data_IF_568120391017
#
_entry.id   IF_568120391017
#
_cell.length_a   1.000
_cell.length_b   1.000
_cell.length_c   1.000
_cell.angle_alpha   90.00
_cell.angle_beta   90.00
_cell.angle_gamma   90.00
#
_symmetry.space_group_name_H-M   'P 1'
#
loop_
_entity.id
_entity.type
_entity.pdbx_description
1 polymer ?
#
# COMPACT_ATOMS: atom_id res chain seq x y z
N UNK A 1 -56.96 2.03 30.02
CA UNK A 1 -56.73 1.00 28.63
C UNK A 1 -56.83 2.02 27.89
N UNK A 2 -55.86 2.05 27.08
CA UNK A 2 -55.59 2.02 25.77
C UNK A 2 -54.05 2.42 25.22
N UNK A 3 -52.74 1.07 25.40
CA UNK A 3 -52.28 0.58 24.81
C UNK A 3 -51.23 1.33 24.50
N UNK A 4 -49.89 1.57 25.10
CA UNK A 4 -48.84 1.06 25.50
C UNK A 4 -48.43 0.33 23.91
N UNK A 5 -48.80 0.49 22.81
CA UNK A 5 -48.31 0.11 21.53
C UNK A 5 -47.44 0.48 20.84
N UNK A 6 -46.39 1.81 21.46
CA UNK A 6 -45.35 2.53 20.22
C UNK A 6 -44.23 2.43 21.26
N UNK A 7 -43.44 1.51 21.45
CA UNK A 7 -42.07 0.43 22.15
C UNK A 7 -41.87 -0.34 21.38
N UNK A 8 -42.39 -0.88 20.01
CA UNK A 8 -41.98 -2.16 19.36
C UNK A 8 -42.37 -1.71 18.24
N UNK A 9 -41.32 -1.16 16.99
CA UNK A 9 -41.49 -1.12 15.54
C UNK A 9 -40.21 -0.92 15.56
N UNK A 10 -38.95 -1.60 15.94
CA UNK A 10 -37.95 -1.71 14.38
C UNK A 10 -37.46 -0.91 14.13
N UNK A 11 -36.15 -0.46 14.24
CA UNK A 11 -35.39 0.33 13.24
C UNK A 11 -34.31 0.70 14.10
N UNK A 12 -33.34 -0.96 14.30
CA UNK A 12 -31.86 -1.23 14.39
C UNK A 12 -31.45 -0.35 13.61
N UNK A 13 -30.90 0.93 13.62
CA UNK A 13 -30.07 1.00 12.89
C UNK A 13 -28.44 0.55 13.43
N UNK A 14 -28.06 -0.64 13.30
CA UNK A 14 -27.15 -1.19 13.20
C UNK A 14 -26.22 -0.46 11.98
N UNK A 15 -25.62 0.54 12.89
CA UNK A 15 -24.38 1.09 11.92
C UNK A 15 -23.52 -0.04 12.15
N UNK A 16 -23.48 -0.71 10.50
CA UNK A 16 -22.79 -1.49 9.87
C UNK A 16 -21.19 -0.84 10.12
N UNK A 17 -20.36 -1.22 11.24
CA UNK A 17 -19.05 -0.89 10.99
C UNK A 17 -19.06 -1.84 9.82
N UNK A 18 -18.58 -0.43 9.08
CA UNK A 18 -17.71 -1.11 7.44
C UNK A 18 -16.27 -0.92 7.67
N UNK A 19 -15.87 -2.17 8.40
CA UNK A 19 -14.69 -3.11 8.59
C UNK A 19 -13.99 -2.71 6.90
N UNK A 20 -13.25 -1.28 6.97
CA UNK A 20 -12.29 -0.70 5.56
C UNK A 20 -11.09 -1.33 5.50
N UNK A 21 -10.90 -2.26 6.76
CA UNK A 21 -9.56 -3.00 6.39
C UNK A 21 -9.45 -4.46 6.45
N UNK A 22 -9.36 -4.74 4.77
CA UNK A 22 -9.67 -6.07 4.15
C UNK A 22 -8.34 -6.66 4.51
N UNK A 23 -7.70 -6.39 5.00
CA UNK A 23 -6.34 -7.08 5.31
C UNK A 23 -5.26 -7.08 6.72
N UNK A 24 -4.61 -7.32 6.98
CA UNK A 24 -3.21 -7.01 7.85
C UNK A 24 -2.06 -7.12 6.95
N UNK A 25 -2.00 -8.17 6.65
CA UNK A 25 -0.45 -8.67 6.04
C UNK A 25 -0.79 -8.91 4.30
N UNK A 26 0.28 -8.07 3.66
CA UNK A 26 0.05 -8.74 2.12
C UNK A 26 2.08 -8.98 1.65
N UNK A 27 2.08 -10.18 1.00
CA UNK A 27 3.19 -10.16 0.22
C UNK A 27 2.76 -11.05 -0.95
N UNK A 28 3.75 -10.25 -2.08
CA UNK A 28 3.42 -10.83 -3.73
C UNK A 28 5.02 -9.84 -4.30
N UNK A 29 4.59 -9.38 -5.01
CA UNK A 29 5.43 -8.95 -6.49
C UNK A 29 5.06 -7.41 -7.23
N UNK A 30 5.95 -6.64 -7.22
CA UNK A 30 5.62 -5.72 -7.62
C UNK A 30 6.61 -5.04 -9.06
N UNK A 31 5.97 -4.58 -9.85
CA UNK A 31 6.66 -5.04 -11.58
C UNK A 31 6.93 -2.98 -11.62
N UNK A 32 7.67 -2.44 -11.96
CA UNK A 32 8.06 -1.31 -12.25
C UNK A 32 9.20 -0.97 -13.42
N UNK A 33 8.90 0.69 -13.61
CA UNK A 33 9.51 1.12 -14.69
C UNK A 33 11.23 0.85 -14.42
N UNK A 34 12.19 0.19 -15.17
CA UNK A 34 13.40 0.11 -15.35
C UNK A 34 14.40 1.24 -14.56
N UNK A 35 14.17 2.34 -14.75
CA UNK A 35 14.91 3.74 -13.93
C UNK A 35 14.68 3.87 -12.73
N UNK A 36 13.84 3.55 -11.98
CA UNK A 36 13.72 3.02 -10.46
C UNK A 36 14.96 2.46 -9.67
N UNK A 37 15.29 2.70 -8.76
CA UNK A 37 16.55 1.85 -8.04
C UNK A 37 15.69 0.74 -7.31
N UNK A 38 14.51 1.78 -6.59
CA UNK A 38 13.56 0.04 -6.14
C UNK A 38 12.47 -0.49 -6.91
N UNK A 39 12.77 -0.70 -8.07
CA UNK A 39 11.95 -1.15 -9.45
C UNK A 39 10.96 -2.40 -9.03
N UNK A 40 11.57 -3.35 -9.44
CA UNK A 40 10.54 -5.09 -9.72
C UNK A 40 11.09 -5.62 -8.21
N UNK A 41 10.12 -5.50 -7.70
CA UNK A 41 10.29 -6.18 -6.29
C UNK A 41 9.64 -7.27 -5.76
N UNK A 42 10.14 -7.84 -4.77
CA UNK A 42 9.18 -9.09 -3.86
C UNK A 42 8.53 -7.62 -2.56
N UNK A 43 7.08 -7.33 -2.55
CA UNK A 43 7.04 -6.59 -1.35
C UNK A 43 6.06 -6.86 -0.66
N UNK A 44 6.02 -6.53 0.68
CA UNK A 44 5.70 -7.00 2.06
C UNK A 44 4.79 -5.83 2.73
N UNK A 45 3.55 -5.96 2.83
CA UNK A 45 2.40 -4.86 3.15
C UNK A 45 2.39 -5.55 4.61
N UNK A 46 2.30 -4.30 5.81
CA UNK A 46 1.61 -4.96 7.25
C UNK A 46 1.24 -3.35 7.48
N UNK A 47 0.08 -3.57 7.93
CA UNK A 47 -1.16 -2.63 8.05
C UNK A 47 -0.93 -2.30 9.71
N UNK A 48 -0.01 -1.41 10.15
CA UNK A 48 -0.36 -0.72 10.97
C UNK A 48 -1.67 -0.78 12.15
N UNK A 49 -2.62 -0.34 11.58
CA UNK A 49 -3.93 0.23 11.94
C UNK A 49 -4.87 0.47 10.89
N UNK A 50 -6.30 0.85 10.86
CA UNK A 50 -7.25 1.08 9.55
C UNK A 50 -6.86 1.88 8.36
N UNK A 51 -5.63 2.77 8.94
CA UNK A 51 -4.91 3.98 7.93
C UNK A 51 -3.90 3.61 7.68
N UNK A 52 -2.95 2.91 8.31
CA UNK A 52 -1.32 3.14 8.43
C UNK A 52 -0.71 2.26 8.30
N UNK A 53 0.00 2.03 7.42
CA UNK A 53 0.89 0.62 6.49
C UNK A 53 2.42 0.75 6.59
N UNK A 54 3.09 -0.02 6.92
CA UNK A 54 4.63 -0.27 6.39
C UNK A 54 4.82 -1.20 5.20
N UNK A 55 5.42 -0.29 3.76
CA UNK A 55 5.65 -1.39 3.10
C UNK A 55 7.11 -1.90 2.99
N UNK A 56 7.31 -2.93 3.35
CA UNK A 56 9.31 -3.15 2.79
C UNK A 56 9.00 -3.59 1.79
N UNK A 57 10.53 -3.56 0.44
CA UNK A 57 10.52 -4.13 -1.02
C UNK A 57 11.51 -4.44 -0.63
N UNK A 58 12.04 -5.32 -1.74
CA UNK A 58 12.94 -5.94 -2.12
C UNK A 58 13.34 -6.31 -3.37
N UNK A 59 14.24 -5.79 -3.95
CA UNK A 59 13.94 -5.07 -5.51
C UNK A 59 15.32 -5.87 -6.22
N UNK A 60 15.40 -7.16 -7.16
CA UNK A 60 16.07 -7.88 -7.58
C UNK A 60 16.80 -7.27 -8.70
N UNK A 61 18.10 -6.63 -8.84
CA UNK A 61 18.24 -6.42 -10.44
C UNK A 61 19.74 -5.60 -9.94
N UNK A 62 20.26 -5.46 -10.98
CA UNK A 62 21.53 -4.25 -10.81
C UNK A 62 20.89 -2.70 -10.86
N UNK A 63 20.79 -2.00 -9.55
CA UNK A 63 21.51 -2.58 -8.21
C UNK A 63 20.25 -3.61 -7.51
N UNK A 64 20.51 -4.47 -7.05
CA UNK A 64 19.74 -4.66 -5.89
C UNK A 64 19.55 -3.81 -4.83
N UNK A 65 18.37 -3.62 -4.19
CA UNK A 65 17.90 -2.20 -3.37
C UNK A 65 16.87 -2.99 -2.79
N UNK A 66 16.75 -2.39 -1.10
CA UNK A 66 15.83 -2.33 -0.06
C UNK A 66 15.47 -1.65 -0.06
N UNK A 67 14.05 -1.63 0.22
CA UNK A 67 13.12 0.13 0.11
C UNK A 67 12.17 -0.08 0.80
N UNK A 68 11.76 0.91 2.00
CA UNK A 68 10.92 1.31 3.15
C UNK A 68 9.96 2.14 2.90
N UNK A 69 8.80 2.02 3.34
CA UNK A 69 7.72 2.98 3.20
C UNK A 69 7.38 3.48 4.11
N UNK A 70 6.20 4.52 4.86
CA UNK A 70 5.43 4.63 5.92
C UNK A 70 4.05 5.33 4.78
N UNK A 71 2.60 4.54 4.67
CA UNK A 71 1.76 5.09 4.32
C UNK A 71 0.37 4.42 4.69
N UNK A 72 -0.42 6.02 4.77
CA UNK A 72 -1.54 6.52 4.99
C UNK A 72 -2.41 5.99 3.41
N UNK A 73 -3.68 5.03 4.07
CA UNK A 73 -4.42 4.76 3.18
C UNK A 73 -5.93 5.64 3.71
N UNK A 74 -6.54 5.69 2.51
CA UNK A 74 -7.60 6.80 2.87
C UNK A 74 -8.42 5.46 1.53
N UNK A 75 -10.15 5.28 2.10
CA UNK A 75 -10.95 4.66 1.82
C UNK A 75 -11.44 5.71 0.73
N UNK A 76 -12.04 5.53 -0.82
CA UNK A 76 -12.93 6.32 -1.42
C UNK A 76 -14.41 5.87 -1.59
N UNK A 77 -15.13 7.08 -1.59
CA UNK A 77 -16.37 7.17 -1.44
C UNK A 77 -17.11 5.93 -2.52
N UNK A 78 -17.89 5.11 -2.30
CA UNK A 78 -18.71 4.15 -3.00
C UNK A 78 -17.47 2.97 -3.94
N UNK A 79 -17.00 2.89 -3.38
CA UNK A 79 -16.10 1.49 -3.90
C UNK A 79 -15.78 0.78 -2.68
N UNK A 80 -15.83 -0.32 -2.40
CA UNK A 80 -15.67 -1.03 -1.44
C UNK A 80 -14.24 -2.12 -1.86
N UNK A 81 -13.33 -2.35 -1.19
CA UNK A 81 -12.21 -2.76 -0.99
C UNK A 81 -11.06 -1.91 -1.97
N UNK A 82 -11.32 -0.50 -2.43
CA UNK A 82 -10.58 0.14 -2.92
C UNK A 82 -10.34 1.54 -2.15
N UNK A 83 -8.78 1.88 -1.92
CA UNK A 83 -8.10 2.76 -1.10
C UNK A 83 -7.73 4.02 -2.03
N UNK A 84 -7.47 5.24 -1.91
CA UNK A 84 -6.09 5.59 -2.09
C UNK A 84 -5.04 5.74 -0.93
N UNK A 85 -3.75 5.45 -1.76
CA UNK A 85 -2.57 5.76 -0.31
C UNK A 85 -1.99 6.78 -0.80
N UNK A 86 -1.21 7.20 0.21
CA UNK A 86 -0.15 8.54 0.31
C UNK A 86 1.09 8.03 1.02
N UNK A 87 2.39 8.18 0.75
CA UNK A 87 3.48 7.60 1.90
C UNK A 87 4.77 8.04 1.29
N UNK A 88 5.39 8.19 2.28
CA UNK A 88 7.32 8.13 2.08
C UNK A 88 8.00 7.29 2.55
N UNK A 89 9.20 7.17 2.49
CA UNK A 89 10.40 6.73 2.94
C UNK A 89 11.60 6.51 2.52
N UNK A 90 11.87 5.40 2.50
CA UNK A 90 13.96 5.61 1.81
C UNK A 90 14.01 4.19 0.97
N UNK A 91 15.52 4.06 0.54
CA UNK A 91 15.79 2.87 0.24
C UNK A 91 17.54 3.02 0.35
N UNK A 92 17.85 1.82 0.22
CA UNK A 92 19.51 1.17 -0.02
C UNK A 92 19.17 0.72 -1.38
N UNK A 93 20.20 1.29 -2.54
CA UNK A 93 20.94 -0.06 -3.06
C UNK A 93 22.20 -0.65 -3.61
N UNK A 94 22.39 -1.66 -3.53
CA UNK A 94 24.15 -2.41 -3.60
C UNK A 94 24.05 -2.40 -4.54
N UNK A 95 24.51 -1.15 -5.17
CA UNK A 95 25.54 -1.19 -6.37
C UNK A 95 26.99 -0.93 -5.73
N UNK A 96 28.12 -1.22 -7.14
CA UNK A 96 29.27 -0.99 -7.15
C UNK A 96 30.06 0.39 -7.99
N UNK A 97 31.00 1.22 -7.72
CA UNK A 97 31.65 1.28 -6.39
C UNK A 97 30.97 1.75 -5.23
N UNK A 98 30.27 2.59 -5.39
CA UNK A 98 29.66 2.89 -4.13
C UNK A 98 27.91 2.42 -3.87
N UNK A 99 27.38 2.55 -3.07
CA UNK A 99 25.62 2.56 -2.62
C UNK A 99 25.26 3.59 -3.30
N UNK A 100 23.49 3.44 -3.50
CA UNK A 100 23.06 4.18 -3.94
C UNK A 100 21.73 4.39 -2.77
N UNK A 101 21.30 5.43 -1.97
CA UNK A 101 20.80 5.69 -0.66
C UNK A 101 19.91 7.23 -0.88
N UNK A 102 18.63 7.06 -1.09
CA UNK A 102 17.57 7.95 -1.11
C UNK A 102 16.37 7.74 -0.67
N UNK A 103 15.65 9.24 -0.65
CA UNK A 103 14.33 9.00 -0.14
C UNK A 103 13.15 8.32 -1.73
N UNK A 104 12.67 8.04 -1.06
CA UNK A 104 10.86 7.97 -2.22
C UNK A 104 9.76 8.49 -1.41
N UNK A 105 8.67 9.16 -2.37
CA UNK A 105 7.98 9.45 -1.82
C UNK A 105 6.42 8.24 -2.92
N UNK A 106 5.54 8.06 -2.66
CA UNK A 106 4.71 7.09 -3.68
C UNK A 106 3.34 7.80 -3.04
N UNK A 107 2.14 7.91 -3.96
CA UNK A 107 0.71 8.31 -4.43
C UNK A 107 0.46 6.81 -4.95
N UNK A 108 -0.65 6.35 -4.41
CA UNK A 108 -1.75 4.87 -5.52
C UNK A 108 -2.52 4.86 -4.92
N UNK A 109 -3.33 3.88 -5.50
CA UNK A 109 -4.63 2.92 -5.34
C UNK A 109 -4.38 1.52 -5.13
N UNK A 110 -5.28 1.06 -3.68
CA UNK A 110 -4.77 -0.13 -3.36
C UNK A 110 -6.60 -0.52 -3.36
N UNK A 111 -6.67 -1.82 -3.90
CA UNK A 111 -7.56 -2.73 -4.09
C UNK A 111 -7.46 -3.81 -3.79
N UNK A 112 -8.41 -4.31 -3.14
CA UNK A 112 -8.55 -5.85 -2.18
C UNK A 112 -9.70 -6.45 -2.65
N UNK A 113 -9.75 -7.65 -2.99
CA UNK A 113 -11.02 -8.45 -3.69
C UNK A 113 -11.29 -8.62 -2.89
N UNK A 114 -13.05 -9.01 -2.54
CA UNK A 114 -13.43 -9.62 -1.15
C UNK A 114 -13.56 -10.73 -1.11
N UNK A 115 -13.89 -10.96 -2.08
CA UNK A 115 -13.93 -13.23 -2.41
C UNK A 115 -12.44 -13.78 -2.42
N UNK A 116 -11.55 -12.91 -2.80
CA UNK A 116 -10.00 -13.67 -3.33
C UNK A 116 -9.13 -12.90 -2.08
N UNK A 117 -8.06 -13.75 -1.85
CA UNK A 117 -7.04 -13.25 -0.21
C UNK A 117 -5.84 -12.60 -1.64
N UNK A 118 -6.06 -11.80 -2.77
CA UNK A 118 -5.64 -10.71 -3.69
C UNK A 118 -5.57 -9.28 -3.11
N UNK A 119 -4.96 -9.13 -3.25
CA UNK A 119 -4.61 -7.51 -3.31
C UNK A 119 -4.07 -7.12 -4.46
N UNK A 120 -4.24 -5.83 -5.23
CA UNK A 120 -3.75 -5.09 -6.57
C UNK A 120 -3.45 -3.79 -6.46
N UNK A 121 -2.25 -3.39 -6.55
CA UNK A 121 -1.85 -1.86 -6.18
C UNK A 121 -1.44 -1.08 -7.44
N UNK A 122 -1.93 0.14 -7.41
CA UNK A 122 -0.79 0.94 -9.05
C UNK A 122 -0.97 2.06 -8.35
N UNK A 123 0.31 2.38 -8.26
CA UNK A 123 0.90 3.62 -7.47
C UNK A 123 2.24 3.94 -8.87
N UNK A 124 2.31 5.36 -8.41
CA UNK A 124 3.29 6.43 -8.61
C UNK A 124 4.58 6.61 -7.79
N UNK A 125 5.91 6.33 -7.60
CA UNK A 125 6.88 6.05 -6.46
C UNK A 125 7.92 7.09 -6.60
N UNK A 126 8.36 7.87 -7.35
CA UNK A 126 9.41 8.70 -7.82
C UNK A 126 10.33 8.54 -6.44
N UNK A 127 11.62 8.59 -6.97
CA UNK A 127 13.06 8.92 -6.12
C UNK A 127 13.18 9.52 -6.23
N UNK A 128 14.51 9.98 -5.03
CA UNK A 128 15.19 11.43 -4.79
C UNK A 128 16.51 10.26 -4.59
N UNK A 129 17.57 10.23 -5.20
CA UNK A 129 19.05 9.68 -4.45
C UNK A 129 19.98 10.58 -4.25
N UNK A 130 20.38 10.65 -3.38
CA UNK A 130 21.20 11.52 -2.20
C UNK A 130 22.46 11.29 -2.23
N UNK A 131 23.06 9.56 -2.13
CA UNK A 131 24.32 9.73 -1.91
C UNK A 131 25.23 9.18 -3.47
N UNK A 132 26.35 9.90 -3.73
CA UNK A 132 27.15 8.64 -5.18
C UNK A 132 26.43 9.70 -6.08
N UNK A 133 24.95 9.74 -6.02
CA UNK A 133 24.71 10.55 -7.88
C UNK A 133 23.80 11.23 -7.43
N UNK A 134 23.55 12.77 -6.96
CA UNK A 134 21.87 13.32 -7.23
C UNK A 134 20.96 13.52 -8.19
N UNK A 135 20.08 12.14 -7.98
CA UNK A 135 19.61 12.17 -9.30
C UNK A 135 17.95 11.77 -8.84
N UNK A 136 17.10 13.11 -9.17
CA UNK A 136 15.81 12.47 -9.08
C UNK A 136 15.18 11.22 -10.23
N UNK A 137 14.39 10.59 -9.85
CA UNK A 137 13.60 9.39 -11.13
C UNK A 137 11.89 9.62 -10.89
N UNK A 138 11.03 10.59 -11.50
CA UNK A 138 9.70 10.88 -11.48
C UNK A 138 9.38 9.38 -12.32
N UNK A 139 9.59 8.24 -12.91
CA UNK A 139 9.03 7.78 -13.95
C UNK A 139 8.71 6.34 -13.01
N UNK A 140 8.61 6.52 -11.80
CA UNK A 140 8.33 5.05 -11.42
C UNK A 140 7.12 4.51 -11.01
N UNK A 141 6.08 4.72 -11.87
CA UNK A 141 5.06 3.76 -11.87
C UNK A 141 5.16 2.28 -11.42
N UNK A 142 4.31 1.74 -10.69
CA UNK A 142 4.01 0.70 -10.58
C UNK A 142 2.77 -0.22 -10.30
N UNK A 143 2.91 -2.03 -10.83
CA UNK A 143 1.55 -2.25 -10.45
C UNK A 143 2.03 -3.75 -9.24
N UNK A 144 1.22 -3.87 -8.28
CA UNK A 144 2.12 -4.74 -7.43
C UNK A 144 0.58 -5.90 -7.16
N UNK A 145 0.82 -7.22 -6.99
CA UNK A 145 -0.47 -7.76 -6.82
C UNK A 145 0.29 -8.99 -5.70
N UNK A 146 -0.68 -8.40 -4.66
CA UNK A 146 0.14 -9.27 -3.23
C UNK A 146 -1.27 -10.40 -2.77
N UNK A 147 -0.82 -11.62 -2.59
CA UNK A 147 -1.72 -12.50 -1.53
C UNK A 147 -1.87 -11.99 -0.01
N UNK A 148 -3.27 -11.58 0.40
CA UNK A 148 -3.64 -11.06 1.76
C UNK A 148 -3.62 -12.31 3.01
N UNK A 149 -2.57 -11.69 4.26
CA UNK A 149 -3.35 -12.72 5.65
C UNK A 149 -3.93 -11.65 6.08
N UNK A 150 -4.97 -12.95 6.93
CA UNK A 150 -6.08 -12.30 8.01
C UNK A 150 -6.64 -11.08 7.40
N UNK A 151 -7.57 -11.44 5.66
CA UNK A 151 -8.57 -10.72 5.12
C UNK A 151 -9.86 -11.14 6.62
N UNK A 152 -10.70 -10.24 6.95
CA UNK A 152 -11.41 -10.32 8.07
C UNK A 152 -12.82 -9.14 7.24
#
# INVERSE_FOLDING_TARGET
>A
MKKFVITFLTGILLVTASHAQDYKTGLGIRLSSAGAVVNNAVTFKFFLNEKSAIEAMFAFGDPTALGALYEVHKPINNTQGLKWFYGAGGYIGFSKPDPLVGAQGIVGLDYKFQNLPLNLSLDWKPELNIISDINFEPSALGLSIRFTFNSR
#
